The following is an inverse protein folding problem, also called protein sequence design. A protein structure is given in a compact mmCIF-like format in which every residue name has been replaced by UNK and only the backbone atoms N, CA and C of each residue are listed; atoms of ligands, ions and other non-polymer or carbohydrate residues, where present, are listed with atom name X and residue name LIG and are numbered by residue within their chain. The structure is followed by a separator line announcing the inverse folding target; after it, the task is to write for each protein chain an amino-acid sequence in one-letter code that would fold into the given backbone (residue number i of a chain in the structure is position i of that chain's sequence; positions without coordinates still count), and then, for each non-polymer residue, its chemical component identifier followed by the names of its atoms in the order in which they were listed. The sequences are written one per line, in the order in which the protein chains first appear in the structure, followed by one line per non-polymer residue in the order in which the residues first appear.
data_IF_152051563051
#
_entry.id   IF_152051563051
#
_cell.length_a   1.000
_cell.length_b   1.000
_cell.length_c   1.000
_cell.angle_alpha   90.00
_cell.angle_beta   90.00
_cell.angle_gamma   90.00
#
_symmetry.space_group_name_H-M   'P 1'
#
loop_
_entity.id
_entity.type
_entity.pdbx_description
1 polymer ?
#
# COMPACT_ATOMS: atom_id res chain seq x y z
N UNK A 1 -4.74 -13.53 -21.68
CA UNK A 1 -6.01 -14.06 -21.34
C UNK A 1 -6.60 -14.17 -20.29
N UNK A 2 -7.50 -14.15 -20.00
CA UNK A 2 -8.22 -14.27 -18.65
C UNK A 2 -8.36 -15.75 -17.94
N UNK A 3 -7.58 -15.55 -17.26
CA UNK A 3 -7.48 -17.08 -16.27
C UNK A 3 -8.73 -17.35 -15.10
N UNK A 4 -9.81 -17.84 -15.47
CA UNK A 4 -10.66 -18.55 -15.05
C UNK A 4 -10.81 -19.02 -13.92
N UNK A 5 -9.43 -20.11 -14.06
CA UNK A 5 -9.00 -20.64 -12.67
C UNK A 5 -8.85 -19.61 -11.66
N UNK A 6 -7.82 -18.52 -11.90
CA UNK A 6 -7.22 -17.40 -11.23
C UNK A 6 -8.59 -16.24 -10.11
N UNK A 7 -9.54 -16.24 -11.01
CA UNK A 7 -10.48 -15.67 -10.92
C UNK A 7 -11.07 -16.46 -9.61
N UNK A 8 -11.41 -17.35 -10.02
CA UNK A 8 -12.36 -18.49 -8.69
C UNK A 8 -12.00 -18.47 -7.31
N UNK A 9 -10.49 -19.09 -7.77
CA UNK A 9 -9.61 -19.38 -6.56
C UNK A 9 -9.15 -18.34 -6.05
N UNK A 10 -8.97 -16.53 -6.43
CA UNK A 10 -9.05 -15.88 -5.65
C UNK A 10 -10.24 -15.24 -5.18
N UNK A 11 -11.38 -14.90 -5.65
CA UNK A 11 -12.53 -14.69 -5.54
C UNK A 11 -13.17 -15.72 -4.34
N UNK A 12 -12.87 -16.85 -4.23
CA UNK A 12 -13.32 -17.81 -3.13
C UNK A 12 -12.13 -17.22 -1.88
N UNK A 13 -11.12 -17.14 -2.03
CA UNK A 13 -9.94 -16.67 -0.80
C UNK A 13 -10.16 -15.81 0.16
N UNK A 14 -10.59 -14.76 -0.83
CA UNK A 14 -11.30 -13.26 -0.88
C UNK A 14 -12.57 -13.03 -0.07
N UNK A 15 -13.51 -13.64 -0.32
CA UNK A 15 -14.86 -13.94 0.67
C UNK A 15 -14.84 -15.10 1.89
N UNK A 16 -13.27 -15.82 2.07
CA UNK A 16 -13.64 -16.30 3.76
C UNK A 16 -12.92 -15.02 4.44
N UNK A 17 -12.06 -14.14 3.85
CA UNK A 17 -11.43 -12.83 4.84
C UNK A 17 -12.56 -11.93 5.36
N UNK A 18 -13.68 -12.13 4.37
CA UNK A 18 -14.86 -10.92 5.20
C UNK A 18 -15.27 -11.54 6.67
N UNK A 19 -15.34 -12.89 6.56
CA UNK A 19 -15.89 -13.20 8.21
C UNK A 19 -14.88 -12.96 9.13
N UNK A 20 -13.08 -12.59 9.31
CA UNK A 20 -12.69 -11.97 9.86
C UNK A 20 -12.85 -11.00 10.15
N UNK A 21 -13.22 -9.81 8.95
CA UNK A 21 -13.25 -8.48 9.06
C UNK A 21 -14.47 -8.10 9.81
N UNK A 22 -15.91 -9.01 9.94
CA UNK A 22 -16.73 -8.75 10.70
C UNK A 22 -16.42 -9.21 12.37
N UNK A 23 -15.55 -10.09 12.81
CA UNK A 23 -15.16 -10.31 13.97
C UNK A 23 -14.10 -8.96 14.44
N UNK A 24 -13.97 -8.13 13.23
CA UNK A 24 -13.03 -6.58 13.78
C UNK A 24 -14.17 -6.05 14.23
N UNK A 25 -15.36 -6.09 13.54
CA UNK A 25 -16.55 -5.06 13.79
C UNK A 25 -17.11 -5.37 14.76
N UNK A 26 -17.25 -6.36 15.12
CA UNK A 26 -17.79 -6.97 16.48
C UNK A 26 -16.92 -7.38 17.58
N UNK A 27 -16.16 -7.65 17.79
CA UNK A 27 -15.48 -7.51 19.06
C UNK A 27 -14.39 -6.47 18.83
N UNK A 28 -13.96 -5.12 18.93
CA UNK A 28 -13.45 -3.86 18.10
C UNK A 28 -12.27 -4.18 19.55
N UNK A 29 -12.80 -3.79 20.46
CA UNK A 29 -11.18 -4.10 21.66
C UNK A 29 -10.67 -5.30 21.84
N UNK A 30 -11.24 -6.43 21.95
CA UNK A 30 -10.67 -7.90 22.10
C UNK A 30 -9.65 -7.69 21.09
N UNK A 31 -9.81 -7.80 19.55
CA UNK A 31 -8.84 -7.53 18.71
C UNK A 31 -8.27 -6.89 18.94
N UNK A 32 -7.77 -5.42 19.09
CA UNK A 32 -6.96 -4.90 19.20
C UNK A 32 -6.03 -5.31 20.31
N UNK A 33 -6.54 -5.49 21.91
CA UNK A 33 -6.05 -5.65 22.87
C UNK A 33 -5.21 -7.15 22.53
N UNK A 34 -5.41 -8.11 21.85
CA UNK A 34 -4.99 -9.18 21.24
C UNK A 34 -3.47 -8.73 20.33
N UNK A 35 -4.27 -7.71 19.56
CA UNK A 35 -2.36 -7.20 18.75
C UNK A 35 -1.91 -6.47 19.36
N UNK A 36 -1.90 -5.49 20.15
CA UNK A 36 -1.33 -4.98 21.32
C UNK A 36 -0.21 -6.15 21.82
N UNK A 37 -0.79 -7.19 22.53
CA UNK A 37 -0.31 -8.07 23.38
C UNK A 37 1.25 -8.75 22.42
N UNK A 38 0.41 -9.09 21.19
CA UNK A 38 1.38 -9.59 19.78
C UNK A 38 2.61 -8.64 19.82
N UNK A 39 2.09 -7.67 19.34
CA UNK A 39 3.32 -6.83 18.83
C UNK A 39 4.54 -6.54 19.76
N UNK A 40 4.05 -6.36 21.53
CA UNK A 40 4.54 -6.33 22.59
C UNK A 40 5.47 -7.52 22.19
N UNK A 41 5.20 -8.68 22.97
CA UNK A 41 5.90 -9.78 22.75
C UNK A 41 6.48 -9.70 22.19
N UNK A 42 5.94 -9.70 20.39
CA UNK A 42 7.55 -9.68 19.60
C UNK A 42 8.63 -8.62 19.52
N UNK A 43 8.27 -7.34 19.73
CA UNK A 43 9.88 -6.51 20.26
C UNK A 43 9.86 -6.62 21.44
N UNK A 44 9.43 -6.91 22.57
CA UNK A 44 10.23 -7.49 23.80
C UNK A 44 11.95 -7.31 23.75
N UNK A 45 12.36 -7.94 23.07
CA UNK A 45 13.71 -8.23 22.80
C UNK A 45 14.46 -7.18 21.95
N UNK A 46 13.73 -6.24 21.84
CA UNK A 46 14.57 -4.82 20.86
C UNK A 46 15.36 -3.83 22.06
N UNK A 47 15.83 -3.13 21.31
CA UNK A 47 16.23 -1.95 22.46
C UNK A 47 15.24 -1.48 22.85
N UNK A 48 14.06 -0.84 21.91
CA UNK A 48 12.96 0.05 22.15
C UNK A 48 12.42 -0.72 23.59
N UNK A 49 12.37 -2.29 22.83
CA UNK A 49 11.56 -2.86 23.95
C UNK A 49 12.00 -2.99 25.25
N UNK A 50 13.18 -3.31 25.32
CA UNK A 50 13.97 -3.57 26.58
C UNK A 50 14.08 -1.96 27.46
N UNK A 51 14.11 -0.78 26.75
CA UNK A 51 14.24 0.49 27.34
C UNK A 51 12.84 0.80 27.93
N UNK A 52 11.36 0.38 27.31
CA UNK A 52 10.10 0.65 28.31
C UNK A 52 9.76 -0.22 28.51
N UNK A 53 10.47 -1.49 29.05
CA UNK A 53 9.82 -2.92 29.79
C UNK A 53 9.01 -3.52 29.02
N UNK A 54 9.10 -3.91 27.87
CA UNK A 54 7.89 -4.32 27.06
C UNK A 54 7.73 -5.85 28.01
N UNK A 55 9.05 -6.99 28.66
CA UNK A 55 8.22 -7.62 28.89
C UNK A 55 7.96 -7.73 30.22
N UNK A 56 6.99 -6.33 30.64
CA UNK A 56 5.90 -6.81 32.24
C UNK A 56 5.09 -5.44 31.72
N UNK A 57 4.64 -5.64 30.21
CA UNK A 57 3.40 -4.90 29.96
C UNK A 57 2.67 -5.72 29.59
N UNK A 58 1.50 -6.28 30.29
CA UNK A 58 0.24 -6.88 29.83
C UNK A 58 -0.81 -6.04 29.37
N UNK A 59 -1.20 -4.74 29.44
CA UNK A 59 -2.33 -3.75 29.29
C UNK A 59 -2.23 -3.11 28.60
N UNK A 60 -3.21 -2.26 28.04
CA UNK A 60 -2.31 -0.96 27.52
C UNK A 60 -2.93 -0.09 28.49
N UNK A 61 -3.01 -0.14 29.14
CA UNK A 61 -2.77 0.55 30.44
C UNK A 61 -1.34 1.06 30.74
N UNK A 62 -0.62 -0.43 30.92
CA UNK A 62 0.60 -0.42 31.23
C UNK A 62 1.36 0.28 30.24
N UNK A 63 0.97 0.01 28.83
CA UNK A 63 1.89 0.50 27.43
C UNK A 63 1.87 2.03 27.84
N UNK A 64 0.50 2.43 27.94
CA UNK A 64 0.33 3.74 27.66
C UNK A 64 0.98 4.81 28.62
N UNK A 65 1.20 3.95 29.94
CA UNK A 65 1.92 4.86 31.26
C UNK A 65 3.49 4.35 31.19
N UNK A 66 4.38 3.74 30.57
CA UNK A 66 5.55 3.14 30.32
C UNK A 66 6.39 3.93 29.10
N UNK A 67 5.49 3.90 27.91
CA UNK A 67 5.95 4.45 26.56
C UNK A 67 5.55 5.78 26.38
N UNK A 68 6.46 6.57 26.12
CA UNK A 68 5.34 8.13 26.28
C UNK A 68 5.59 8.20 24.50
N UNK A 69 4.43 9.01 24.28
CA UNK A 69 4.36 9.61 22.92
C UNK A 69 5.33 10.14 22.78
N UNK A 70 6.00 9.81 21.36
CA UNK A 70 7.29 10.35 20.78
C UNK A 70 7.02 11.28 19.42
N UNK A 71 7.78 12.05 19.25
CA UNK A 71 7.26 12.91 17.48
C UNK A 71 8.51 12.22 16.72
N UNK A 72 8.96 12.32 15.60
CA UNK A 72 9.70 11.21 14.88
C UNK A 72 11.10 11.76 15.35
N UNK A 73 11.47 13.30 15.34
CA UNK A 73 12.63 13.69 15.77
C UNK A 73 13.07 12.75 17.15
N UNK A 74 12.10 12.79 17.98
CA UNK A 74 12.93 11.54 19.17
C UNK A 74 13.37 10.47 18.94
N UNK A 75 12.54 10.13 17.78
CA UNK A 75 13.32 8.86 17.30
C UNK A 75 13.90 8.65 16.00
N UNK A 76 14.69 9.95 15.78
CA UNK A 76 15.40 10.44 14.43
C UNK A 76 16.86 9.61 14.78
N UNK A 77 18.04 9.66 16.29
CA UNK A 77 18.89 9.36 16.24
C UNK A 77 18.26 7.44 15.86
N UNK A 78 17.51 6.45 16.60
CA UNK A 78 17.01 5.44 16.38
C UNK A 78 16.84 4.74 14.59
N UNK A 79 16.13 5.66 14.50
CA UNK A 79 15.79 5.45 12.63
C UNK A 79 17.29 5.64 12.28
N UNK A 80 18.13 6.46 12.37
CA UNK A 80 19.61 6.86 11.60
C UNK A 80 20.32 5.76 12.09
N UNK A 81 20.37 5.16 13.28
CA UNK A 81 21.08 3.94 13.47
C UNK A 81 20.79 2.89 12.58
N UNK A 82 19.30 2.67 12.54
CA UNK A 82 18.24 1.67 11.54
C UNK A 82 19.09 1.69 10.37
N UNK A 83 19.06 2.74 9.66
CA UNK A 83 19.51 3.27 8.10
C UNK A 83 21.26 2.61 8.01
N UNK A 84 21.92 2.86 8.87
CA UNK A 84 23.39 2.50 9.00
C UNK A 84 23.50 1.19 9.06
N UNK A 85 22.34 -0.03 8.87
CA UNK A 85 22.51 -1.26 9.04
C UNK A 85 22.30 -1.72 10.49
N UNK A 86 22.16 -1.32 11.57
CA UNK A 86 22.15 -1.46 13.20
C UNK A 86 20.39 -1.93 13.08
N UNK A 87 20.54 -3.21 13.50
CA UNK A 87 19.38 -4.50 13.64
C UNK A 87 18.80 -4.39 15.08
N UNK A 88 17.65 -4.64 15.51
CA UNK A 88 17.19 -5.17 16.39
C UNK A 88 16.81 -3.69 17.48
N UNK A 89 16.66 -2.91 16.54
CA UNK A 89 16.37 -1.57 17.57
C UNK A 89 15.11 -1.71 17.72
N UNK A 90 13.99 -0.99 16.89
CA UNK A 90 12.72 -1.17 17.26
C UNK A 90 11.58 -2.10 16.75
N UNK A 91 12.02 -3.24 16.14
CA UNK A 91 11.53 -4.35 15.63
C UNK A 91 12.85 -5.46 15.42
N UNK A 92 12.48 -6.84 15.56
CA UNK A 92 13.56 -8.01 15.85
C UNK A 92 14.17 -8.29 14.75
N UNK A 93 13.10 -8.49 13.38
CA UNK A 93 13.14 -8.76 11.78
C UNK A 93 14.10 -7.68 11.16
N UNK A 94 14.56 -8.22 10.14
CA UNK A 94 15.54 -7.20 9.59
C UNK A 94 14.45 -6.29 8.90
N UNK A 95 14.93 -5.17 9.15
CA UNK A 95 14.61 -3.47 8.66
C UNK A 95 15.46 -2.97 7.13
N UNK A 96 15.25 -3.23 6.08
CA UNK A 96 16.12 -3.17 5.10
C UNK A 96 15.37 -1.93 4.04
N UNK A 97 14.09 -1.50 4.42
CA UNK A 97 13.18 -0.73 3.55
C UNK A 97 13.05 0.93 4.30
N UNK A 98 12.94 1.40 3.85
CA UNK A 98 12.95 3.03 4.35
C UNK A 98 11.47 4.02 3.45
N UNK A 99 10.58 3.78 3.97
CA UNK A 99 10.09 5.04 3.21
C UNK A 99 9.79 6.67 3.24
N UNK A 100 10.68 7.15 2.31
CA UNK A 100 10.70 8.42 2.72
C UNK A 100 9.16 9.32 2.26
N UNK A 101 8.97 9.88 3.23
CA UNK A 101 8.06 11.27 3.24
C UNK A 101 7.64 12.54 2.16
N UNK A 102 7.20 12.88 2.05
CA UNK A 102 7.17 13.64 0.96
C UNK A 102 7.11 15.16 1.22
N UNK A 103 7.61 14.87 3.14
CA UNK A 103 7.78 16.50 3.82
C UNK A 103 7.00 17.35 3.73
N UNK A 104 6.23 17.57 4.51
CA UNK A 104 5.21 19.20 4.55
C UNK A 104 5.79 19.85 5.62
N UNK A 105 6.55 19.51 6.52
CA UNK A 105 6.91 20.33 7.92
C UNK A 105 8.29 20.53 8.02
N UNK A 106 9.60 21.52 8.24
CA UNK A 106 10.54 21.08 8.16
C UNK A 106 11.38 21.14 6.64
N UNK A 107 10.90 21.58 5.73
CA UNK A 107 11.50 20.70 4.52
C UNK A 107 12.83 19.83 3.91
N UNK A 108 12.79 19.16 5.35
CA UNK A 108 13.29 17.31 5.37
C UNK A 108 12.21 16.60 5.46
N UNK A 109 12.98 15.39 4.42
CA UNK A 109 11.90 14.17 4.16
C UNK A 109 12.40 13.43 5.04
N UNK A 110 11.16 12.64 6.03
CA UNK A 110 11.43 11.88 7.09
C UNK A 110 11.26 10.17 6.43
N UNK A 111 12.15 9.26 6.67
CA UNK A 111 12.35 8.03 7.05
C UNK A 111 11.59 7.05 7.44
N UNK A 112 10.90 6.36 6.96
CA UNK A 112 9.97 5.59 7.61
C UNK A 112 10.48 4.12 8.05
N UNK A 113 11.16 3.62 8.76
CA UNK A 113 11.33 2.04 8.75
C UNK A 113 9.84 1.05 8.54
N UNK A 114 10.09 0.40 6.98
CA UNK A 114 8.87 -1.04 6.88
C UNK A 114 9.72 -2.40 6.61
N UNK A 115 9.38 -2.81 8.09
CA UNK A 115 9.36 -4.56 8.21
C UNK A 115 8.88 -5.15 7.47
N UNK A 116 9.27 -6.42 7.15
CA UNK A 116 8.43 -7.52 6.29
C UNK A 116 7.24 -7.70 7.35
N UNK A 117 6.84 -7.31 7.70
CA UNK A 117 5.77 -7.80 8.89
C UNK A 117 4.80 -6.92 8.05
N UNK A 118 5.06 -5.37 8.49
CA UNK A 118 4.43 -3.77 8.04
C UNK A 118 3.99 -4.48 6.48
N UNK A 119 4.65 -4.99 5.72
CA UNK A 119 4.54 -4.88 4.34
C UNK A 119 3.39 -6.28 4.22
N UNK A 120 3.36 -7.15 4.82
CA UNK A 120 2.50 -8.32 5.33
C UNK A 120 1.46 -8.30 5.75
N UNK A 121 1.49 -7.55 7.04
CA UNK A 121 0.08 -7.73 8.03
C UNK A 121 -0.50 -6.32 7.93
N UNK A 122 -0.03 -5.32 7.77
CA UNK A 122 -0.24 -3.82 7.48
C UNK A 122 -0.97 -3.72 5.87
N UNK A 123 0.22 -3.61 5.00
CA UNK A 123 -0.19 -3.20 3.68
C UNK A 123 -0.68 -4.06 2.81
N UNK A 124 -0.14 -5.52 2.56
CA UNK A 124 -0.89 -6.54 1.46
C UNK A 124 -1.94 -7.05 2.23
N UNK A 125 -2.40 -6.68 3.90
CA UNK A 125 -3.57 -7.21 4.01
C UNK A 125 -4.56 -6.07 4.32
N UNK A 126 -4.37 -5.23 4.30
CA UNK A 126 -5.37 -4.04 4.26
C UNK A 126 -5.79 -3.78 2.57
N UNK A 127 -4.97 -3.84 1.26
CA UNK A 127 -5.37 -4.43 0.33
C UNK A 127 -6.12 -5.42 0.30
N UNK A 128 -5.64 -6.98 0.82
CA UNK A 128 -6.59 -7.80 0.51
C UNK A 128 -8.30 -7.78 1.45
N UNK A 129 -7.80 -6.96 2.43
CA UNK A 129 -9.21 -6.59 2.94
C UNK A 129 -10.33 -5.81 2.11
N UNK A 130 -9.59 -4.87 2.17
CA UNK A 130 -10.35 -3.86 0.18
C UNK A 130 -10.84 -5.13 -0.98
N UNK A 131 -10.26 -5.53 -1.13
CA UNK A 131 -10.82 -6.52 -2.07
C UNK A 131 -11.62 -7.25 -1.87
N UNK A 132 -11.76 -8.00 -0.50
CA UNK A 132 -12.42 -8.74 0.03
C UNK A 132 -13.97 -8.18 0.36
N UNK A 133 -14.01 -6.79 0.59
CA UNK A 133 -15.14 -6.28 0.62
C UNK A 133 -15.56 -5.52 -0.75
N UNK A 134 -14.76 -5.36 -1.65
CA UNK A 134 -15.58 -5.60 -2.78
C UNK A 134 -16.16 -6.14 -3.53
N UNK A 135 -15.52 -7.23 -3.15
CA UNK A 135 -16.25 -8.71 -3.77
C UNK A 135 -17.18 -9.54 -3.19
N UNK A 136 -17.09 -8.81 -1.43
CA UNK A 136 -18.78 -9.10 -1.31
C UNK A 136 -19.57 -8.28 -1.07
N UNK A 137 -19.69 -6.94 -1.62
CA UNK A 137 -20.19 -6.18 -2.40
C UNK A 137 -20.49 -6.45 -3.71
N UNK A 138 -20.14 -6.89 -4.34
CA UNK A 138 -19.91 -6.92 -5.83
C UNK A 138 -19.73 -8.30 -5.97
N UNK A 139 -20.65 -9.33 -5.85
CA UNK A 139 -20.29 -10.46 -5.87
C UNK A 139 -20.18 -11.54 -7.51
N UNK A 140 -20.80 -10.64 -8.57
CA UNK A 140 -20.35 -10.67 -9.85
C UNK A 140 -19.48 -9.88 -10.51
N UNK A 141 -18.09 -9.41 -9.80
CA UNK A 141 -17.23 -9.00 -10.24
C UNK A 141 -16.30 -10.06 -10.74
N UNK A 142 -15.71 -9.18 -12.24
CA UNK A 142 -14.97 -9.71 -12.81
C UNK A 142 -13.52 -9.28 -13.12
N UNK A 143 -13.37 -8.61 -11.80
CA UNK A 143 -12.04 -7.71 -11.66
C UNK A 143 -10.52 -8.62 -11.99
N UNK A 144 -10.57 -10.31 -11.91
CA UNK A 144 -9.29 -10.90 -11.69
C UNK A 144 -9.67 -11.55 -13.54
N UNK A 145 -10.53 -11.14 -14.51
CA UNK A 145 -10.42 -11.26 -15.55
C UNK A 145 -9.75 -10.89 -16.49
N UNK A 146 -9.79 -9.87 -15.99
CA UNK A 146 -8.79 -8.72 -16.54
C UNK A 146 -7.15 -8.35 -16.12
N UNK A 147 -6.40 -6.90 -16.51
CA UNK A 147 -5.42 -6.54 -15.66
C UNK A 147 -6.14 -5.21 -14.77
N UNK A 148 -5.56 -5.35 -14.27
CA UNK A 148 -5.21 -4.01 -12.93
C UNK A 148 -4.07 -3.22 -13.53
N UNK A 149 -4.48 -1.92 -14.26
CA UNK A 149 -3.62 -0.56 -14.23
C UNK A 149 -3.27 -0.31 -12.70
N UNK A 150 -1.62 0.07 -12.89
CA UNK A 150 -1.21 0.35 -11.79
C UNK A 150 -0.56 1.61 -12.31
N UNK A 151 -0.56 2.56 -11.52
CA UNK A 151 0.50 4.00 -11.49
C UNK A 151 1.14 4.09 -10.50
N UNK A 152 2.42 3.92 -10.25
CA UNK A 152 3.08 3.85 -8.78
C UNK A 152 4.07 4.74 -9.07
N UNK A 153 4.48 5.80 -8.08
CA UNK A 153 5.42 6.73 -7.93
C UNK A 153 6.50 6.78 -8.95
N UNK A 154 7.13 7.54 -8.96
CA UNK A 154 7.55 8.47 -10.14
C UNK A 154 9.40 7.84 -9.61
N UNK A 155 9.56 7.85 -8.68
CA UNK A 155 11.15 7.58 -8.09
C UNK A 155 11.77 6.38 -7.94
N UNK A 156 12.65 5.36 -8.78
CA UNK A 156 13.55 4.57 -8.46
C UNK A 156 13.97 4.37 -7.15
N UNK A 157 14.43 3.51 -6.45
CA UNK A 157 14.44 2.85 -4.87
C UNK A 157 15.91 2.70 -4.82
N UNK A 158 16.59 3.86 -3.85
CA UNK A 158 18.23 4.04 -3.63
C UNK A 158 18.59 3.01 -2.55
N UNK A 159 19.60 2.40 -3.17
CA UNK A 159 20.40 1.76 -2.00
C UNK A 159 21.47 2.53 -1.85
N UNK A 160 21.52 2.11 -0.05
CA UNK A 160 22.84 2.84 0.45
C UNK A 160 23.15 1.34 1.68
N UNK A 161 24.16 0.98 1.67
CA UNK A 161 24.94 0.01 3.16
C UNK A 161 23.90 -1.20 2.95
N UNK A 162 22.90 -1.79 2.10
CA UNK A 162 22.09 -2.94 2.05
C UNK A 162 20.86 -2.02 2.75
N UNK A 163 20.33 -1.35 2.65
CA UNK A 163 19.34 -0.52 2.81
C UNK A 163 18.70 -0.02 1.53
N UNK A 164 17.40 0.14 1.82
CA UNK A 164 16.32 0.37 0.25
C UNK A 164 16.05 1.92 0.32
N UNK A 165 15.87 3.07 -0.06
CA UNK A 165 15.22 4.33 -0.12
C UNK A 165 14.21 4.68 -1.36
N UNK A 166 12.93 4.59 -1.18
CA UNK A 166 12.17 5.37 -2.01
C UNK A 166 10.49 5.68 -0.93
N UNK A 167 9.40 5.95 -2.06
CA UNK A 167 8.47 6.29 -2.20
C UNK A 167 7.78 4.77 -1.58
N UNK A 168 7.19 4.68 -0.71
CA UNK A 168 6.51 3.57 -0.18
C UNK A 168 5.63 2.78 -1.45
N UNK A 169 5.31 3.18 -2.40
CA UNK A 169 4.25 2.88 -3.31
C UNK A 169 5.24 1.94 -4.13
N UNK A 170 6.41 2.27 -4.38
CA UNK A 170 7.64 1.55 -5.13
C UNK A 170 7.98 0.55 -4.14
N UNK A 171 8.27 0.68 -2.87
CA UNK A 171 8.76 -0.54 -1.93
C UNK A 171 7.61 -1.37 -1.97
N UNK A 172 6.35 -1.56 -1.62
CA UNK A 172 4.95 -2.00 -2.00
C UNK A 172 4.94 -3.02 -3.68
N UNK A 173 5.52 -2.40 -4.64
CA UNK A 173 5.33 -2.85 -5.98
C UNK A 173 7.00 -3.71 -5.94
N UNK A 174 7.90 -3.28 -5.70
CA UNK A 174 9.25 -4.31 -5.23
C UNK A 174 8.90 -5.62 -4.78
N UNK A 175 7.56 -5.72 -3.77
CA UNK A 175 7.38 -6.52 -3.01
C UNK A 175 6.49 -7.35 -3.39
N UNK A 176 5.81 -6.90 -4.14
CA UNK A 176 4.29 -7.22 -4.52
C UNK A 176 4.79 -9.34 -4.92
N UNK A 177 3.72 -9.80 -4.17
CA UNK A 177 3.40 -11.39 -4.49
C UNK A 177 3.44 -11.69 -6.06
N UNK A 178 4.14 -12.54 -6.40
CA UNK A 178 4.11 -13.21 -8.23
C UNK A 178 2.38 -12.94 -8.60
N UNK A 179 1.16 -13.15 -7.77
CA UNK A 179 -0.10 -13.53 -8.28
C UNK A 179 -0.34 -11.92 -8.52
N UNK A 180 -0.22 -10.57 -8.08
CA UNK A 180 -0.57 -9.67 -8.02
C UNK A 180 -0.13 -8.87 -8.97
N UNK A 181 1.37 -9.33 -9.77
CA UNK A 181 1.94 -8.98 -10.99
C UNK A 181 1.16 -9.74 -12.07
N UNK A 182 1.53 -10.74 -12.32
CA UNK A 182 0.48 -11.60 -13.38
C UNK A 182 -0.64 -10.75 -13.91
N UNK A 183 -1.68 -10.49 -12.61
CA UNK A 183 -2.74 -9.79 -12.89
C UNK A 183 -2.83 -7.96 -13.03
N UNK A 184 -1.63 -7.55 -13.32
CA UNK A 184 -1.36 -6.03 -13.59
C UNK A 184 -0.28 -5.26 -14.50
N UNK A 185 -1.05 -4.82 -14.76
CA UNK A 185 -0.36 -3.79 -16.25
C UNK A 185 -0.33 -2.33 -15.95
N UNK A 186 1.09 -1.75 -15.79
CA UNK A 186 2.45 -2.39 -16.54
C UNK A 186 2.75 -3.41 -15.64
N UNK A 187 4.11 -4.21 -16.58
CA UNK A 187 5.06 -4.67 -16.26
C UNK A 187 5.60 -4.18 -15.26
N UNK A 188 6.70 -4.84 -13.91
CA UNK A 188 7.21 -4.09 -12.93
C UNK A 188 8.51 -3.28 -13.69
N UNK A 189 9.11 -3.51 -14.73
CA UNK A 189 9.96 -3.25 -15.33
C UNK A 189 9.48 -1.23 -16.11
N UNK A 190 8.58 -1.55 -16.15
CA UNK A 190 7.71 0.15 -16.63
C UNK A 190 7.46 0.67 -15.62
N UNK A 191 6.60 -0.09 -14.45
CA UNK A 191 6.09 0.70 -13.29
C UNK A 191 7.02 1.42 -12.28
N UNK A 192 8.69 0.80 -12.52
CA UNK A 192 10.01 1.33 -11.76
C UNK A 192 11.08 2.68 -12.47
N UNK A 193 10.42 3.01 -14.13
CA UNK A 193 10.68 3.59 -14.73
C UNK A 193 10.80 5.18 -13.96
N UNK A 194 11.91 5.61 -14.08
CA UNK A 194 12.42 7.46 -13.04
C UNK A 194 12.08 8.19 -14.41
N UNK A 195 11.88 8.58 -15.27
CA UNK A 195 12.01 9.23 -16.31
C UNK A 195 10.26 9.48 -16.81
N UNK A 196 9.44 10.46 -16.12
CA UNK A 196 8.60 10.53 -15.69
C UNK A 196 7.75 10.75 -17.84
N UNK A 197 7.66 11.24 -18.62
CA UNK A 197 7.77 11.03 -19.86
C UNK A 197 7.61 9.57 -20.82
N UNK A 198 8.68 8.97 -20.31
CA UNK A 198 9.16 7.87 -21.11
C UNK A 198 8.27 6.95 -20.34
N UNK A 199 7.93 6.80 -19.31
CA UNK A 199 7.39 5.86 -18.12
C UNK A 199 5.73 5.58 -19.06
N UNK A 200 5.40 7.06 -19.03
CA UNK A 200 3.77 7.22 -19.52
C UNK A 200 3.51 6.41 -20.81
N UNK A 201 4.35 7.00 -21.55
CA UNK A 201 4.68 6.91 -22.98
C UNK A 201 4.24 4.69 -22.94
N UNK A 202 5.54 4.24 -21.80
CA UNK A 202 5.14 3.02 -22.11
C UNK A 202 4.42 2.04 -21.16
N UNK A 203 4.13 2.51 -20.17
CA UNK A 203 2.44 2.78 -19.57
C UNK A 203 1.17 2.37 -20.55
N UNK A 204 0.99 3.48 -21.27
CA UNK A 204 -0.06 3.68 -22.60
C UNK A 204 0.20 2.38 -23.46
N UNK A 205 1.82 2.13 -24.21
CA UNK A 205 1.37 0.81 -24.97
C UNK A 205 1.26 -0.20 -24.29
N UNK A 206 1.72 -0.48 -23.07
CA UNK A 206 1.25 -1.90 -22.33
C UNK A 206 -0.09 -2.34 -22.21
N UNK A 207 -1.16 -0.90 -22.01
CA UNK A 207 -2.30 -0.66 -21.52
C UNK A 207 -3.30 -0.72 -22.41
N UNK A 208 -3.26 -0.65 -23.91
CA UNK A 208 -4.10 0.14 -23.99
C UNK A 208 -4.48 -1.30 -25.34
N UNK A 209 -4.18 -1.97 -25.28
CA UNK A 209 -4.88 -3.32 -25.70
C UNK A 209 -4.69 -4.20 -25.10
N UNK A 210 -5.03 -3.80 -23.43
CA UNK A 210 -5.12 -4.87 -22.39
C UNK A 210 -6.70 -4.99 -22.07
N UNK A 211 -7.26 -5.65 -21.17
CA UNK A 211 -8.28 -5.97 -20.95
C UNK A 211 -8.50 -5.08 -19.71
N UNK A 212 -8.49 -4.00 -19.19
CA UNK A 212 -8.33 -3.47 -18.08
C UNK A 212 -9.55 -3.47 -17.52
N UNK A 213 -9.47 -4.40 -16.23
CA UNK A 213 -10.82 -4.30 -15.08
C UNK A 213 -10.79 -3.11 -14.05
N UNK A 214 -9.62 -2.35 -13.73
CA UNK A 214 -9.12 -2.07 -12.36
C UNK A 214 -8.30 -0.61 -12.91
N UNK A 215 -8.42 0.15 -12.38
CA UNK A 215 -7.46 1.54 -11.95
C UNK A 215 -6.75 1.67 -10.66
N UNK A 216 -5.71 1.44 -10.27
CA UNK A 216 -5.28 1.90 -9.05
C UNK A 216 -3.93 2.77 -9.10
N UNK A 217 -3.73 3.91 -8.15
CA UNK A 217 -2.94 5.06 -8.00
C UNK A 217 -3.64 6.31 -7.42
N UNK A 218 -2.56 7.67 -6.99
CA UNK A 218 -3.35 8.39 -7.23
C UNK A 218 -4.41 9.64 -7.92
N UNK A 219 -5.13 9.67 -7.66
CA UNK A 219 -5.88 10.42 -8.59
C UNK A 219 -5.37 11.58 -9.85
N UNK A 220 -4.51 12.57 -9.42
CA UNK A 220 -3.99 13.50 -10.04
C UNK A 220 -3.20 13.28 -11.37
N UNK A 221 -2.23 12.14 -10.86
CA UNK A 221 -1.19 11.43 -12.01
C UNK A 221 -1.99 10.33 -12.54
N UNK A 222 -3.22 10.12 -12.23
CA UNK A 222 -3.94 9.31 -13.00
C UNK A 222 -4.85 9.88 -14.29
N UNK A 223 -5.18 10.88 -13.71
CA UNK A 223 -5.60 11.67 -14.62
C UNK A 223 -5.24 11.83 -15.74
N UNK A 224 -3.76 12.48 -15.62
CA UNK A 224 -2.58 12.59 -16.44
C UNK A 224 -2.43 11.53 -17.43
N UNK A 225 -2.67 10.57 -16.82
CA UNK A 225 -2.30 9.47 -17.79
C UNK A 225 -3.88 8.89 -18.90
N UNK A 226 -4.65 9.23 -17.91
CA UNK A 226 -5.81 9.09 -19.11
C UNK A 226 -6.16 9.78 -19.96
N UNK A 227 -6.13 11.21 -19.56
CA UNK A 227 -5.70 12.30 -20.81
C UNK A 227 -5.18 12.14 -21.92
N UNK A 228 -3.97 11.34 -21.71
CA UNK A 228 -2.69 11.10 -22.52
C UNK A 228 -3.19 9.84 -23.44
N UNK A 229 -3.81 8.63 -22.81
CA UNK A 229 -4.73 7.78 -23.27
C UNK A 229 -5.77 8.21 -24.03
N UNK A 230 -6.31 8.90 -24.16
CA UNK A 230 -7.27 9.61 -24.73
C UNK A 230 -6.78 10.20 -26.13
N UNK A 231 -5.66 11.15 -25.94
CA UNK A 231 -5.15 12.00 -27.04
C UNK A 231 -4.41 11.08 -27.79
N UNK A 232 -3.76 9.94 -27.79
CA UNK A 232 -3.04 8.86 -28.35
C UNK A 232 -3.92 7.86 -28.90
N UNK A 233 -5.18 7.94 -28.66
CA UNK A 233 -6.23 6.53 -29.25
C UNK A 233 -7.28 6.95 -29.86
N UNK A 234 -7.41 8.35 -29.40
CA UNK A 234 -8.78 9.24 -29.91
C UNK A 234 -9.87 8.71 -29.53
N UNK A 235 -10.01 7.81 -28.53
CA UNK A 235 -11.42 7.80 -27.55
C UNK A 235 -11.63 8.93 -26.46
N UNK A 236 -12.49 9.23 -26.69
CA UNK A 236 -13.35 10.19 -25.53
C UNK A 236 -13.99 9.83 -24.24
N UNK A 237 -14.18 8.27 -24.28
CA UNK A 237 -14.81 7.35 -23.66
C UNK A 237 -14.12 5.91 -23.23
N UNK A 238 -13.54 6.48 -22.03
CA UNK A 238 -12.44 5.50 -21.72
C UNK A 238 -13.48 3.91 -21.46
N UNK A 239 -14.77 3.46 -21.29
CA UNK A 239 -15.40 2.21 -21.59
C UNK A 239 -15.33 1.32 -22.49
N UNK A 240 -14.97 2.56 -23.98
CA UNK A 240 -14.99 2.12 -25.08
C UNK A 240 -13.60 1.41 -25.53
N UNK A 241 -12.59 1.72 -24.49
CA UNK A 241 -11.15 1.01 -24.58
C UNK A 241 -11.25 0.04 -23.66
N UNK A 242 -11.53 0.12 -22.54
CA UNK A 242 -12.03 -0.86 -21.76
C UNK A 242 -13.26 -1.05 -21.02
N UNK A 243 -14.21 -2.25 -21.69
CA UNK A 243 -15.30 -2.39 -21.45
C UNK A 243 -15.21 -2.52 -20.19
N UNK A 244 -14.90 -3.68 -19.54
CA UNK A 244 -14.54 -3.93 -18.47
C UNK A 244 -14.17 -4.09 -17.01
N UNK A 245 -13.90 -2.07 -17.41
CA UNK A 245 -13.28 -1.18 -16.09
C UNK A 245 -14.19 -1.04 -15.64
N UNK A 246 -14.49 -1.72 -14.19
CA UNK A 246 -15.93 -1.85 -12.94
C UNK A 246 -15.02 -0.85 -11.86
N UNK A 247 -14.09 -0.48 -11.61
CA UNK A 247 -13.33 0.27 -10.09
C UNK A 247 -11.68 0.45 -10.24
N UNK A 248 -12.22 2.01 -9.65
CA UNK A 248 -10.84 2.40 -9.39
C UNK A 248 -10.21 2.62 -7.87
N UNK A 249 -9.26 2.09 -7.53
CA UNK A 249 -8.92 2.01 -5.68
C UNK A 249 -7.58 3.60 -6.06
N UNK A 250 -7.83 4.17 -4.92
CA UNK A 250 -7.22 5.65 -5.10
C UNK A 250 -6.73 6.07 -3.33
N UNK A 251 -5.59 6.20 -3.25
CA UNK A 251 -5.10 6.76 -1.62
C UNK A 251 -4.36 8.60 -2.08
N UNK A 252 -4.20 8.89 -0.88
CA UNK A 252 -3.63 9.92 -0.77
C UNK A 252 -3.74 11.56 -1.12
N UNK A 253 -5.59 11.44 -1.47
CA UNK A 253 -6.96 12.21 -1.20
C UNK A 253 -7.43 12.36 -0.25
N UNK A 254 -8.09 13.17 0.56
CA UNK A 254 -9.30 13.39 1.39
C UNK A 254 -10.63 12.70 0.82
N UNK A 255 -11.22 12.09 0.65
CA UNK A 255 -12.44 11.92 0.66
C UNK A 255 -13.70 13.36 0.59
N UNK A 256 -12.95 13.99 1.74
CA UNK A 256 -13.86 14.97 2.34
C UNK A 256 -13.55 16.07 1.29
N UNK A 257 -12.20 16.56 0.93
CA UNK A 257 -11.80 17.32 0.10
C UNK A 257 -12.35 17.45 -1.20
N UNK A 258 -12.73 16.18 -1.78
CA UNK A 258 -13.32 16.06 -3.47
C UNK A 258 -14.66 16.32 -2.97
N UNK A 259 -15.26 15.96 -1.66
CA UNK A 259 -16.86 15.69 -2.01
C UNK A 259 -17.18 17.56 -1.56
N UNK A 260 -16.36 17.95 -0.91
CA UNK A 260 -16.44 19.66 -0.57
C UNK A 260 -16.20 20.30 -2.05
N UNK A 261 -15.31 19.51 -2.99
CA UNK A 261 -14.99 20.39 -4.26
C UNK A 261 -15.78 20.43 -5.15
N UNK A 262 -16.59 19.31 -5.05
CA UNK A 262 -17.96 18.38 -6.25
C UNK A 262 -18.90 18.71 -5.75
N UNK A 263 -19.40 19.49 -4.62
CA UNK A 263 -21.04 19.38 -4.07
C UNK A 263 -21.56 20.80 -5.02
N UNK A 264 -22.44 21.12 -5.62
CA UNK A 264 -22.88 22.46 -6.30
C UNK A 264 -23.44 22.64 -4.97
N UNK A 265 -22.44 24.08 -4.96
CA UNK A 265 -23.39 25.43 -4.11
C UNK A 265 -24.36 25.65 -4.34
N UNK A 266 -25.76 24.89 -4.19
CA UNK A 266 -26.77 25.59 -4.31
C UNK A 266 -26.84 27.39 -3.60
#
# INVERSE_FOLDING_TARGET
MPIPLLHSVLSWFLKKRVHQIELFLKYPNEVQGELLSKLIDQAKTTWFGQKYGFSSITSYKQFADQVPVSTYEDLADLIGRTRKGEQNLFWPSNIKWFAKSSGTTNDKSKYIPVSKEALNECHFKAGKDMLSLYFNNNPDSQLFQGKALRLGGSKSLYEENNTYFGDLSAIIIENLPLWAEIVSTPSHKVSMMEEWETKIQAIIQACVNEDVTSLAGVPSWMLVLLQKIQEQTGQENLLELWPNAEVYFHGGVSSVSYTHLRAPRD
#
